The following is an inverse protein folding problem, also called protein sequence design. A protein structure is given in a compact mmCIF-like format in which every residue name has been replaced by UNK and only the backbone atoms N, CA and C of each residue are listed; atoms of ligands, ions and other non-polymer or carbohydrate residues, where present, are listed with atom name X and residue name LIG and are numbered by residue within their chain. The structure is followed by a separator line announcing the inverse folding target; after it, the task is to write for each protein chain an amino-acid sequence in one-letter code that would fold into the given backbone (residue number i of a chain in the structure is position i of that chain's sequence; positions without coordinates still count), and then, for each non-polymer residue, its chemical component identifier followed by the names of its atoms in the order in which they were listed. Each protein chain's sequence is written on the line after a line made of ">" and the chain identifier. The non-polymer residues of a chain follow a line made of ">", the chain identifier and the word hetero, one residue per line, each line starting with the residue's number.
data_IF_309031560306
#
_entry.id   IF_309031560306
#
_cell.length_a   1.000
_cell.length_b   1.000
_cell.length_c   1.000
_cell.angle_alpha   90.00
_cell.angle_beta   90.00
_cell.angle_gamma   90.00
#
_symmetry.space_group_name_H-M   'P 1'
#
loop_
_entity.id
_entity.type
_entity.pdbx_description
1 polymer ?
#
# COMPACT_ATOMS: atom_id res chain seq x y z
N UNK A 1 20.19 9.43 -5.98
CA UNK A 1 21.98 8.94 -6.18
C UNK A 1 21.73 7.57 -6.56
N UNK A 2 21.81 7.56 -7.32
CA UNK A 2 21.69 5.72 -7.89
C UNK A 2 22.85 4.83 -7.66
N UNK A 3 22.66 4.06 -6.53
CA UNK A 3 23.78 3.38 -6.58
C UNK A 3 23.93 2.06 -7.54
N UNK A 4 25.28 2.45 -8.11
CA UNK A 4 25.49 1.65 -9.24
C UNK A 4 26.45 0.12 -8.86
N UNK A 5 26.39 -0.49 -7.82
CA UNK A 5 27.50 -1.98 -7.11
C UNK A 5 27.24 -2.95 -7.69
N UNK A 6 28.43 -3.14 -8.50
CA UNK A 6 28.78 -4.22 -9.35
C UNK A 6 28.46 -5.57 -9.13
N UNK A 7 27.73 -6.58 -9.46
CA UNK A 7 26.79 -8.13 -9.37
C UNK A 7 28.14 -8.72 -9.02
N UNK A 8 28.68 -9.16 -7.76
CA UNK A 8 29.51 -10.71 -7.27
C UNK A 8 28.32 -11.64 -7.46
N UNK A 9 28.66 -12.65 -8.34
CA UNK A 9 28.16 -14.27 -9.10
C UNK A 9 27.95 -14.96 -7.64
N UNK A 10 27.16 -15.08 -6.46
CA UNK A 10 26.87 -17.04 -6.04
C UNK A 10 25.62 -16.87 -5.56
N UNK A 11 25.20 -18.07 -6.50
CA UNK A 11 24.14 -18.18 -5.63
C UNK A 11 23.36 -18.69 -4.40
N UNK A 12 24.59 -18.67 -3.65
CA UNK A 12 24.60 -18.70 -2.14
C UNK A 12 23.95 -16.89 -1.83
N UNK A 13 23.76 -16.14 -2.45
CA UNK A 13 23.41 -14.90 -1.73
C UNK A 13 22.05 -14.47 -1.99
N UNK A 14 21.34 -15.21 -2.47
CA UNK A 14 20.17 -14.83 -3.20
C UNK A 14 19.25 -14.97 -2.10
N UNK A 15 17.77 -13.80 -1.91
CA UNK A 15 17.23 -14.15 -0.75
C UNK A 15 16.02 -15.16 -1.33
N UNK A 16 15.81 -14.74 -2.46
CA UNK A 16 14.68 -15.70 -2.91
C UNK A 16 15.12 -16.42 -3.76
N UNK A 17 14.89 -17.77 -3.29
CA UNK A 17 14.88 -19.33 -4.48
C UNK A 17 14.29 -19.24 -5.66
N UNK A 18 14.30 -19.99 -6.95
CA UNK A 18 13.96 -19.58 -8.33
C UNK A 18 12.66 -20.27 -8.18
N UNK A 19 12.37 -21.20 -7.36
CA UNK A 19 10.91 -21.85 -7.17
C UNK A 19 9.64 -20.73 -6.01
N UNK A 20 10.30 -19.71 -5.56
CA UNK A 20 9.82 -19.03 -4.93
C UNK A 20 8.87 -17.46 -5.71
N UNK A 21 7.88 -17.55 -5.45
CA UNK A 21 7.43 -15.92 -6.24
C UNK A 21 7.98 -14.58 -6.14
N UNK A 22 7.78 -14.31 -7.39
CA UNK A 22 8.50 -12.84 -7.30
C UNK A 22 8.01 -11.95 -6.27
N UNK A 23 8.97 -10.57 -6.19
CA UNK A 23 8.84 -9.67 -4.91
C UNK A 23 7.31 -8.79 -5.08
N UNK A 24 6.22 -9.01 -6.09
CA UNK A 24 5.51 -8.22 -6.13
C UNK A 24 4.49 -8.90 -7.31
N UNK A 25 3.29 -8.66 -7.60
CA UNK A 25 2.50 -8.96 -8.22
C UNK A 25 1.80 -7.55 -9.06
N UNK A 26 1.96 -7.77 -10.07
CA UNK A 26 0.78 -6.84 -10.81
C UNK A 26 -0.24 -7.21 -11.68
N UNK A 27 -2.07 -6.54 -11.36
CA UNK A 27 -2.60 -6.86 -12.04
C UNK A 27 -3.29 -6.37 -13.18
N UNK A 28 -3.84 -6.59 -14.15
CA UNK A 28 -4.63 -6.08 -15.48
C UNK A 28 -3.43 -4.67 -16.04
N UNK A 29 -1.88 -5.05 -15.90
CA UNK A 29 -0.87 -4.33 -16.40
C UNK A 29 -0.93 -3.51 -17.80
N UNK A 30 -2.23 -4.16 -18.44
CA UNK A 30 -2.35 -3.54 -20.02
C UNK A 30 -4.02 -2.11 -19.71
N UNK A 31 -4.00 -2.11 -18.36
CA UNK A 31 -5.21 -1.25 -18.35
C UNK A 31 -4.74 -0.32 -18.59
N UNK A 32 -6.29 0.54 -19.19
CA UNK A 32 -5.77 2.19 -19.65
C UNK A 32 -6.66 2.81 -18.65
N UNK A 33 -7.41 2.65 -17.37
CA UNK A 33 -8.41 3.07 -16.66
C UNK A 33 -7.31 4.28 -15.93
N UNK A 34 -7.66 5.08 -15.31
CA UNK A 34 -6.67 6.25 -14.79
C UNK A 34 -6.61 6.36 -13.11
N UNK A 35 -6.70 4.63 -12.80
CA UNK A 35 -6.34 4.37 -11.56
C UNK A 35 -5.24 3.18 -11.60
N UNK A 36 -4.55 3.80 -10.06
CA UNK A 36 -3.50 2.73 -9.59
C UNK A 36 -4.22 2.42 -8.25
N UNK A 37 -3.99 1.05 -8.28
CA UNK A 37 -3.79 0.75 -6.76
C UNK A 37 -2.77 0.40 -6.54
N UNK A 38 -2.57 0.12 -5.00
CA UNK A 38 -1.54 -0.19 -4.50
C UNK A 38 -1.57 -0.45 -3.09
N UNK A 39 -0.97 -1.97 -2.72
CA UNK A 39 -0.85 -2.53 -1.87
C UNK A 39 0.13 -3.22 -0.83
N UNK A 40 0.95 -2.75 -0.25
CA UNK A 40 2.57 -2.68 0.46
C UNK A 40 2.49 -4.04 1.01
N UNK A 41 1.84 -3.97 2.10
CA UNK A 41 1.85 -4.82 3.40
C UNK A 41 0.36 -6.38 2.76
N UNK A 42 0.13 -6.79 1.42
CA UNK A 42 -0.46 -7.97 0.85
C UNK A 42 -0.70 -9.41 1.47
N UNK A 43 0.37 -9.55 2.05
CA UNK A 43 1.14 -10.94 2.36
C UNK A 43 1.53 -10.97 3.66
N UNK A 44 1.23 -12.20 4.14
CA UNK A 44 2.19 -12.58 4.91
C UNK A 44 3.51 -13.68 5.03
N UNK A 45 3.65 -13.63 3.80
CA UNK A 45 4.67 -14.89 3.28
C UNK A 45 6.10 -14.02 3.41
N UNK A 46 7.02 -15.31 3.99
CA UNK A 46 8.45 -15.17 4.22
C UNK A 46 9.15 -15.74 3.24
N UNK A 47 10.55 -15.17 2.90
CA UNK A 47 11.60 -16.32 1.92
C UNK A 47 11.89 -17.55 3.15
N UNK A 48 11.73 -18.48 2.21
CA UNK A 48 12.60 -20.12 2.46
C UNK A 48 13.69 -19.63 3.46
N UNK A 49 14.44 -18.87 2.37
CA UNK A 49 16.25 -18.42 2.95
C UNK A 49 16.00 -17.77 4.90
N UNK A 50 15.10 -17.40 4.98
CA UNK A 50 15.18 -16.42 6.78
C UNK A 50 14.06 -17.14 7.20
N UNK A 51 13.54 -18.46 6.85
CA UNK A 51 12.81 -19.06 7.53
C UNK A 51 11.36 -18.61 8.07
N UNK A 52 11.27 -19.16 9.86
CA UNK A 52 10.25 -17.91 10.22
C UNK A 52 10.33 -17.03 11.14
N UNK A 53 11.70 -16.26 11.27
CA UNK A 53 12.28 -14.99 11.69
C UNK A 53 12.17 -15.28 13.44
N UNK A 54 12.10 -16.62 13.86
CA UNK A 54 11.99 -16.73 15.32
C UNK A 54 10.79 -16.32 15.57
N UNK A 55 9.90 -16.18 14.57
CA UNK A 55 8.12 -16.09 14.88
C UNK A 55 7.33 -17.27 14.95
N UNK A 56 6.24 -17.23 16.16
CA UNK A 56 5.45 -18.06 15.77
C UNK A 56 4.19 -18.42 14.75
N UNK A 57 3.60 -19.00 14.40
CA UNK A 57 2.74 -19.09 13.42
C UNK A 57 1.34 -17.88 13.27
N UNK A 58 0.99 -17.65 14.64
CA UNK A 58 0.13 -17.19 15.01
C UNK A 58 0.91 -15.13 14.57
N UNK A 59 1.66 -15.05 15.22
CA UNK A 59 2.04 -13.64 14.91
C UNK A 59 2.81 -13.42 13.85
N UNK A 60 3.02 -15.13 12.72
CA UNK A 60 3.47 -14.26 11.25
C UNK A 60 2.44 -13.87 10.23
N UNK A 61 0.75 -14.17 10.87
CA UNK A 61 -0.18 -13.70 10.28
C UNK A 61 -1.23 -12.75 10.95
N UNK A 62 -0.69 -12.41 11.94
CA UNK A 62 -1.50 -11.27 12.77
C UNK A 62 -1.24 -9.91 11.51
N UNK A 63 -1.99 -8.44 12.34
CA UNK A 63 -1.77 -7.26 11.56
C UNK A 63 -0.30 -6.97 12.03
N UNK A 64 0.61 -7.21 12.66
CA UNK A 64 1.90 -7.31 12.76
C UNK A 64 3.18 -7.38 11.53
N UNK A 65 2.25 -8.22 10.98
CA UNK A 65 3.15 -9.35 9.34
C UNK A 65 2.28 -9.16 8.63
N UNK A 66 1.04 -8.67 8.11
CA UNK A 66 0.43 -8.11 7.06
C UNK A 66 -0.78 -7.34 7.79
N UNK A 67 -1.10 -6.57 6.64
CA UNK A 67 -2.81 -5.65 6.56
C UNK A 67 -3.81 -6.98 6.04
N UNK A 68 -4.53 -7.45 7.18
CA UNK A 68 -5.58 -8.62 6.89
C UNK A 68 -6.40 -7.81 6.17
N UNK A 69 -7.10 -8.47 4.69
CA UNK A 69 -7.88 -8.63 4.25
C UNK A 69 -7.47 -6.96 3.00
N UNK A 70 -6.48 -6.50 3.09
CA UNK A 70 -6.44 -5.53 2.11
C UNK A 70 -5.97 -6.11 0.80
N UNK A 71 -4.94 -7.32 1.43
CA UNK A 71 -4.24 -7.65 -0.30
C UNK A 71 -5.26 -8.13 -1.08
N UNK A 72 -6.50 -9.23 -0.52
CA UNK A 72 -7.65 -9.66 -1.08
C UNK A 72 -8.74 -8.47 -1.68
N UNK A 73 -8.97 -7.17 -0.81
CA UNK A 73 -9.49 -6.66 -1.71
C UNK A 73 -9.39 -5.79 -2.60
N UNK A 74 -7.77 -5.61 -2.38
CA UNK A 74 -6.87 -4.86 -3.81
C UNK A 74 -7.40 -5.59 -4.86
N UNK A 75 -6.79 -6.62 -5.11
CA UNK A 75 -6.93 -8.03 -5.82
C UNK A 75 -8.89 -7.84 -6.37
N UNK A 76 -9.86 -8.26 -5.75
CA UNK A 76 -10.82 -8.22 -5.85
C UNK A 76 -11.43 -6.74 -6.78
N UNK A 77 -11.33 -5.45 -5.85
CA UNK A 77 -11.79 -3.90 -7.00
C UNK A 77 -10.72 -3.93 -8.10
N UNK A 78 -9.14 -4.47 -8.11
CA UNK A 78 -8.56 -4.80 -9.45
C UNK A 78 -9.17 -5.48 -10.81
N UNK A 79 -9.73 -6.64 -10.19
CA UNK A 79 -10.63 -7.57 -11.12
C UNK A 79 -11.73 -6.80 -11.57
N UNK A 80 -12.92 -6.37 -10.46
CA UNK A 80 -14.07 -5.76 -10.70
C UNK A 80 -14.07 -4.90 -11.51
N UNK A 81 -13.32 -3.79 -11.20
CA UNK A 81 -13.20 -2.25 -11.78
C UNK A 81 -12.45 -2.73 -13.42
N UNK A 82 -10.96 -3.46 -13.52
CA UNK A 82 -10.57 -3.53 -14.66
C UNK A 82 -9.19 -2.58 -14.41
N UNK A 83 -8.86 -2.02 -13.32
CA UNK A 83 -7.81 -1.29 -12.94
C UNK A 83 -6.55 -2.14 -12.78
N UNK A 84 -5.13 -1.41 -12.99
CA UNK A 84 -4.02 -1.80 -12.40
C UNK A 84 -4.09 -1.68 -11.09
N UNK A 85 -3.49 -2.46 -10.44
CA UNK A 85 -2.61 -3.05 -9.52
C UNK A 85 -1.60 -3.11 -9.13
N UNK A 86 -0.29 -2.93 -8.31
CA UNK A 86 0.56 -3.58 -7.56
C UNK A 86 0.68 -3.78 -6.73
N UNK A 87 1.15 -5.50 -5.89
CA UNK A 87 0.86 -6.14 -4.62
C UNK A 87 1.98 -6.08 -4.41
N UNK A 88 2.95 -6.01 -3.03
CA UNK A 88 4.25 -7.09 -2.69
C UNK A 88 3.59 -8.19 -2.24
N UNK A 89 4.42 -9.16 -2.29
CA UNK A 89 4.18 -10.66 -1.82
C UNK A 89 4.44 -10.97 -0.90
N UNK A 90 5.77 -10.70 0.20
CA UNK A 90 6.39 -10.93 1.22
C UNK A 90 6.13 -9.67 2.68
N UNK A 91 5.75 -10.18 3.59
CA UNK A 91 5.49 -9.82 4.73
C UNK A 91 6.37 -8.44 4.72
N UNK A 92 5.77 -7.48 5.51
CA UNK A 92 6.36 -6.25 6.20
C UNK A 92 7.46 -6.04 7.39
N UNK A 93 7.50 -7.60 7.82
CA UNK A 93 8.65 -8.17 9.18
C UNK A 93 9.55 -8.43 8.22
N UNK A 94 9.55 -8.46 7.08
CA UNK A 94 10.65 -8.93 6.19
C UNK A 94 11.77 -7.60 5.38
N UNK A 95 11.03 -6.94 5.13
CA UNK A 95 11.08 -5.20 5.27
C UNK A 95 9.92 -4.51 4.91
N UNK A 96 9.38 -3.51 5.38
CA UNK A 96 8.77 -2.91 5.20
C UNK A 96 8.58 -1.99 3.91
N UNK A 97 8.35 -2.06 2.95
CA UNK A 97 7.95 -1.46 1.58
C UNK A 97 7.25 0.15 1.75
N UNK A 98 6.31 0.40 2.75
CA UNK A 98 5.93 1.69 3.00
C UNK A 98 6.86 2.49 4.35
N UNK A 99 8.00 2.67 4.12
CA UNK A 99 9.11 3.12 5.31
C UNK A 99 10.46 3.13 4.15
N UNK A 100 10.69 4.54 4.50
CA UNK A 100 12.18 4.79 4.02
C UNK A 100 13.26 3.94 4.94
N UNK A 101 14.29 3.25 4.15
CA UNK A 101 14.99 2.37 4.20
C UNK A 101 15.91 2.29 5.45
N UNK A 102 16.37 3.97 5.77
CA UNK A 102 16.87 4.40 7.02
C UNK A 102 15.94 4.82 8.16
N UNK A 103 14.47 4.24 8.13
CA UNK A 103 13.75 4.41 9.65
C UNK A 103 13.49 2.67 9.77
N UNK A 104 13.65 2.86 11.19
CA UNK A 104 14.42 1.45 11.95
C UNK A 104 12.87 0.48 11.42
N UNK A 105 11.93 1.55 11.43
CA UNK A 105 10.50 0.81 11.27
C UNK A 105 10.55 0.02 9.53
N UNK A 106 11.19 -0.09 8.32
CA UNK A 106 11.64 -1.05 7.66
C UNK A 106 12.09 -2.42 7.98
N UNK A 107 12.73 -2.10 9.11
CA UNK A 107 13.47 -3.59 9.88
C UNK A 107 12.79 -3.50 10.91
N UNK A 108 11.60 -3.90 11.29
CA UNK A 108 10.93 -3.81 12.52
C UNK A 108 11.68 -4.88 13.24
N UNK A 109 12.01 -4.72 14.57
CA UNK A 109 12.93 -5.47 15.66
C UNK A 109 11.59 -6.07 16.79
N UNK A 110 11.10 -4.58 16.99
CA UNK A 110 10.03 -4.92 17.64
C UNK A 110 9.18 -4.12 17.66
N UNK A 111 8.04 -4.95 18.48
CA UNK A 111 6.49 -4.17 17.90
C UNK A 111 5.13 -5.01 18.57
N UNK A 112 4.30 -4.17 19.57
CA UNK A 112 2.98 -5.01 19.39
C UNK A 112 3.42 -5.74 20.70
N UNK A 113 4.34 -5.89 21.11
CA UNK A 113 4.91 -6.79 22.51
C UNK A 113 5.79 -8.32 22.02
N UNK A 114 6.11 -8.02 20.84
CA UNK A 114 6.90 -9.28 20.12
C UNK A 114 7.91 -8.68 19.38
N UNK A 115 9.38 -9.65 20.38
CA UNK A 115 10.43 -9.73 19.53
C UNK A 115 10.71 -10.28 17.76
N UNK A 116 10.96 -9.42 16.49
CA UNK A 116 11.44 -9.94 15.64
C UNK A 116 12.29 -10.45 15.30
N UNK A 117 13.01 -11.85 15.91
CA UNK A 117 14.51 -12.06 16.24
C UNK A 117 15.25 -12.15 14.70
N UNK A 118 14.76 -12.36 13.84
CA UNK A 118 15.49 -12.49 12.27
C UNK A 118 15.77 -10.80 11.59
N UNK A 119 15.11 -10.23 12.82
CA UNK A 119 15.53 -8.62 12.58
C UNK A 119 16.64 -8.01 13.54
N UNK A 120 16.74 -8.97 14.59
CA UNK A 120 17.77 -7.88 15.59
C UNK A 120 19.27 -8.25 14.89
N UNK A 121 20.01 -7.30 15.38
CA UNK A 121 21.81 -6.87 15.15
C UNK A 121 21.48 -7.56 13.53
N UNK A 122 20.61 -7.01 12.18
CA UNK A 122 20.88 -6.90 10.81
C UNK A 122 21.97 -6.20 10.64
N UNK A 123 23.11 -6.89 9.95
CA UNK A 123 24.08 -6.34 9.25
C UNK A 123 23.61 -5.52 7.96
N UNK A 124 24.40 -4.48 7.90
CA UNK A 124 24.24 -3.66 6.16
C UNK A 124 24.16 -4.37 5.08
N UNK A 125 24.55 -5.56 5.29
CA UNK A 125 24.42 -6.83 3.74
C UNK A 125 23.21 -7.36 3.59
N UNK A 126 22.49 -7.59 4.95
CA UNK A 126 21.61 -8.10 4.88
C UNK A 126 20.17 -7.47 4.87
N UNK A 127 20.37 -5.73 4.87
CA UNK A 127 19.44 -5.00 4.79
C UNK A 127 19.76 -4.83 3.22
N UNK A 128 20.82 -4.44 2.89
CA UNK A 128 20.73 -4.35 1.31
C UNK A 128 20.26 -5.53 0.62
N UNK A 129 20.60 -6.49 0.95
CA UNK A 129 20.03 -8.07 0.20
C UNK A 129 18.56 -8.26 0.40
N UNK A 130 18.15 -7.93 1.22
CA UNK A 130 16.19 -7.47 1.50
C UNK A 130 15.67 -6.76 0.51
N UNK A 131 16.37 -5.22 0.66
CA UNK A 131 16.21 -4.32 -0.33
C UNK A 131 16.39 -4.64 -2.06
N UNK A 132 17.30 -5.03 -2.24
CA UNK A 132 17.62 -5.46 -3.60
C UNK A 132 16.74 -6.35 -4.40
N UNK A 133 15.92 -7.51 -3.29
CA UNK A 133 15.57 -8.38 -3.72
C UNK A 133 13.71 -8.16 -3.47
N UNK A 134 13.04 -7.42 -2.57
CA UNK A 134 12.07 -7.24 -2.56
C UNK A 134 11.48 -5.92 -2.56
N UNK A 135 11.95 -4.81 -2.00
CA UNK A 135 11.46 -3.35 -2.18
C UNK A 135 12.11 -2.83 -3.04
N UNK A 136 13.25 -2.66 -3.31
CA UNK A 136 13.42 -1.89 -4.97
C UNK A 136 12.83 -2.54 -5.89
N UNK A 137 12.60 -3.72 -6.14
CA UNK A 137 11.93 -4.66 -7.32
C UNK A 137 10.30 -3.98 -6.92
N UNK A 138 9.62 -3.57 -6.01
CA UNK A 138 8.11 -3.11 -5.62
C UNK A 138 7.99 -1.46 -6.45
N UNK A 139 8.79 -1.01 -5.68
CA UNK A 139 8.92 0.56 -5.90
C UNK A 139 8.79 0.94 -7.64
N UNK A 140 10.34 0.06 -8.48
CA UNK A 140 10.08 -0.13 -9.65
C UNK A 140 8.98 -0.48 -10.54
N UNK A 141 8.35 -1.42 -9.64
CA UNK A 141 7.23 -1.77 -10.60
C UNK A 141 5.80 -0.69 -10.12
N UNK A 142 5.70 0.13 -9.52
CA UNK A 142 4.99 0.62 -8.83
C UNK A 142 5.30 2.17 -10.42
N UNK A 143 6.28 2.84 -10.08
CA UNK A 143 6.77 3.47 -10.76
C UNK A 143 6.73 2.96 -12.71
N UNK A 144 7.16 2.06 -12.96
CA UNK A 144 6.88 1.70 -14.08
C UNK A 144 5.66 1.60 -14.94
N UNK A 145 3.87 1.50 -13.76
CA UNK A 145 2.47 1.45 -13.96
C UNK A 145 2.25 2.94 -13.50
N UNK A 146 2.94 3.81 -13.05
CA UNK A 146 2.78 5.29 -13.22
C UNK A 146 3.19 6.02 -14.50
N UNK A 147 4.27 5.41 -15.02
CA UNK A 147 4.98 5.91 -16.08
C UNK A 147 4.03 5.88 -17.39
N UNK A 148 3.63 4.21 -17.68
CA UNK A 148 3.19 3.68 -18.25
C UNK A 148 1.48 4.76 -18.61
N UNK A 149 1.12 4.77 -17.63
CA UNK A 149 -0.50 5.74 -17.48
C UNK A 149 -0.37 6.89 -17.74
N UNK A 150 0.51 7.45 -17.59
CA UNK A 150 1.00 8.63 -17.98
C UNK A 150 1.14 8.75 -19.27
N UNK A 151 2.20 7.68 -20.10
CA UNK A 151 2.53 8.01 -21.32
C UNK A 151 1.20 7.59 -22.06
N UNK A 152 -0.48 6.98 -22.12
CA UNK A 152 -1.27 6.91 -22.09
C UNK A 152 -1.81 8.17 -22.29
N UNK A 153 -1.28 9.07 -21.87
CA UNK A 153 -2.38 10.48 -21.80
C UNK A 153 -2.84 11.16 -20.61
N UNK A 154 -3.10 9.93 -20.02
CA UNK A 154 -3.52 10.33 -18.09
C UNK A 154 -2.54 10.15 -16.87
N UNK A 155 -2.68 11.17 -16.41
CA UNK A 155 -2.11 11.21 -15.04
C UNK A 155 -3.71 10.17 -13.62
N UNK A 156 -2.62 9.17 -13.45
CA UNK A 156 -3.88 8.05 -12.74
C UNK A 156 -3.61 8.95 -11.11
N UNK A 157 -5.04 8.71 -10.73
CA UNK A 157 -5.34 8.43 -9.35
C UNK A 157 -4.74 7.39 -8.25
N UNK A 158 -4.05 7.76 -7.93
CA UNK A 158 -3.37 6.98 -7.28
C UNK A 158 -3.78 6.47 -5.71
N UNK A 159 -4.19 4.99 -5.23
CA UNK A 159 -4.93 4.88 -4.19
C UNK A 159 -4.32 3.67 -3.15
N UNK A 160 -3.44 3.78 -2.59
CA UNK A 160 -2.60 2.79 -1.52
C UNK A 160 -3.64 2.42 -0.51
N UNK A 161 -3.67 0.89 -0.53
CA UNK A 161 -4.92 0.39 0.41
C UNK A 161 -4.69 -0.67 1.68
N UNK A 162 -4.57 -0.51 2.56
CA UNK A 162 -3.97 -0.36 3.74
C UNK A 162 -5.03 -1.57 4.87
N UNK A 163 -4.96 -1.90 5.81
CA UNK A 163 -5.89 -2.00 7.19
C UNK A 163 -5.38 -2.10 8.55
N UNK A 164 -6.20 -1.56 9.51
CA UNK A 164 -5.49 -1.56 10.19
C UNK A 164 -6.66 -2.50 11.65
N UNK A 165 -5.80 -2.70 12.65
CA UNK A 165 -5.99 -4.12 13.87
C UNK A 165 -7.28 -2.66 14.45
N UNK A 166 -8.71 -3.24 14.98
CA UNK A 166 -9.86 -2.72 15.57
C UNK A 166 -9.36 -2.57 17.02
N UNK A 167 -8.60 -2.81 18.13
CA UNK A 167 -7.89 -2.81 18.98
C UNK A 167 -6.41 -2.54 18.93
N UNK A 168 -6.09 -1.49 19.32
CA UNK A 168 -4.11 -1.47 19.44
C UNK A 168 -4.17 -0.93 21.15
N UNK A 169 -3.43 -1.47 22.10
CA UNK A 169 -2.55 -1.60 23.10
C UNK A 169 -3.50 -1.57 24.30
N UNK A 170 -4.56 -2.47 24.08
CA UNK A 170 -6.13 -2.37 24.62
C UNK A 170 -7.25 -1.50 24.33
N UNK A 171 -6.87 -0.28 23.46
CA UNK A 171 -7.64 0.53 23.12
C UNK A 171 -8.37 0.24 21.93
N UNK A 172 -9.69 0.53 22.22
CA UNK A 172 -10.46 0.30 20.87
C UNK A 172 -10.53 1.64 19.45
N UNK A 173 -10.47 0.83 18.43
CA UNK A 173 -10.40 2.17 17.28
C UNK A 173 -12.06 2.14 16.66
N UNK A 174 -12.69 3.51 17.06
CA UNK A 174 -13.97 3.36 16.28
C UNK A 174 -13.90 3.88 15.18
N UNK A 175 -13.44 4.18 14.11
CA UNK A 175 -13.33 4.30 12.78
C UNK A 175 -13.40 2.88 12.36
N UNK A 176 -13.85 2.71 11.05
CA UNK A 176 -14.32 1.76 10.34
C UNK A 176 -13.60 2.01 8.85
N UNK A 177 -13.18 3.05 8.27
CA UNK A 177 -12.91 3.44 7.35
C UNK A 177 -11.38 5.08 7.49
N UNK A 178 -10.29 4.46 7.56
CA UNK A 178 -9.69 5.58 7.59
C UNK A 178 -9.20 6.11 6.49
N UNK A 179 -8.43 7.58 6.62
CA UNK A 179 -8.64 8.21 5.10
C UNK A 179 -7.29 9.55 5.13
N UNK A 180 -5.88 8.72 5.10
CA UNK A 180 -4.43 9.21 4.66
C UNK A 180 -4.18 10.21 3.67
N UNK A 181 -3.95 11.44 4.09
CA UNK A 181 -3.77 12.68 3.19
C UNK A 181 -2.68 13.69 3.99
N UNK A 182 -1.94 14.52 2.86
CA UNK A 182 -1.13 15.38 3.66
C UNK A 182 -1.62 16.73 3.01
N UNK A 183 -1.24 16.94 1.63
CA UNK A 183 -1.06 18.44 1.24
C UNK A 183 -2.13 18.13 -0.03
N UNK A 184 -2.19 16.89 -0.74
CA UNK A 184 -3.78 16.59 -1.43
C UNK A 184 -5.03 16.29 -1.26
N UNK A 185 -6.25 16.75 -1.26
CA UNK A 185 -7.53 16.81 -0.93
C UNK A 185 -8.20 16.21 -2.03
N UNK A 186 -7.64 16.17 -2.87
CA UNK A 186 -8.63 15.64 -4.26
C UNK A 186 -9.39 14.14 -3.70
N UNK A 187 -8.90 13.08 -3.54
CA UNK A 187 -9.59 12.07 -3.31
C UNK A 187 -10.16 11.94 -2.01
N UNK A 188 -9.94 12.24 -0.71
CA UNK A 188 -9.91 12.90 0.63
C UNK A 188 -11.07 13.65 0.30
N UNK A 189 -11.37 14.57 0.01
CA UNK A 189 -13.11 15.17 -0.26
C UNK A 189 -14.03 13.86 -1.09
N UNK A 190 -13.39 13.18 -1.54
CA UNK A 190 -14.33 12.43 -2.51
C UNK A 190 -15.11 10.93 -1.41
N UNK A 191 -13.73 10.39 -0.82
CA UNK A 191 -13.73 9.37 -0.37
C UNK A 191 -14.58 9.23 1.26
N UNK A 192 -14.36 11.16 1.88
CA UNK A 192 -15.07 11.22 3.35
C UNK A 192 -16.25 11.01 3.03
N UNK A 193 -17.11 11.81 1.66
CA UNK A 193 -18.31 11.74 2.07
C UNK A 193 -18.91 10.69 1.62
N UNK A 194 -18.46 9.64 0.29
CA UNK A 194 -19.03 8.60 0.44
C UNK A 194 -19.44 7.38 0.94
N UNK A 195 -18.00 7.50 2.05
CA UNK A 195 -18.59 6.72 2.64
C UNK A 195 -18.91 7.01 4.07
N UNK A 196 -19.11 8.30 4.44
CA UNK A 196 -20.25 8.83 5.61
C UNK A 196 -21.77 8.08 4.62
N UNK A 197 -21.99 8.55 3.65
CA UNK A 197 -23.37 8.18 3.13
C UNK A 197 -23.39 7.13 2.74
N UNK A 198 -22.62 6.11 3.08
CA UNK A 198 -22.46 4.12 2.87
C UNK A 198 -22.88 4.16 4.52
N UNK A 199 -22.71 5.12 5.53
CA UNK A 199 -22.78 4.86 7.05
C UNK A 199 -21.43 4.52 7.78
N UNK A 200 -20.93 4.20 7.01
CA UNK A 200 -19.18 4.00 7.52
C UNK A 200 -19.04 5.39 8.67
N UNK A 201 -17.90 5.27 10.11
CA UNK A 201 -17.31 6.05 10.66
C UNK A 201 -16.14 6.12 10.08
N UNK A 202 -15.92 7.46 9.41
CA UNK A 202 -14.60 7.84 8.79
C UNK A 202 -13.48 8.22 10.02
N UNK A 203 -12.73 8.31 9.65
CA UNK A 203 -11.10 8.75 10.45
C UNK A 203 -11.01 9.87 9.43
N UNK A 204 -10.53 10.85 9.91
CA UNK A 204 -9.64 12.07 8.66
C UNK A 204 -8.51 12.04 9.37
N UNK A 205 -7.47 11.26 8.48
CA UNK A 205 -5.98 11.08 9.27
C UNK A 205 -5.97 10.16 10.61
N UNK A 206 -6.68 9.88 10.34
CA UNK A 206 -7.46 8.47 11.61
C UNK A 206 -7.22 6.88 11.21
N UNK A 207 -7.32 5.98 11.88
CA UNK A 207 -6.08 6.25 12.95
C UNK A 207 -4.56 6.47 12.88
N UNK A 208 -3.95 6.64 11.83
CA UNK A 208 -2.81 7.34 11.21
C UNK A 208 -3.11 8.38 10.33
N UNK A 209 -1.64 9.09 10.46
CA UNK A 209 -2.06 10.12 9.49
C UNK A 209 -0.89 10.23 8.14
N UNK A 210 -1.59 10.64 6.91
CA UNK A 210 -0.79 10.89 5.79
C UNK A 210 0.50 11.98 5.83
N UNK A 211 0.46 12.68 7.08
CA UNK A 211 1.20 13.51 7.01
C UNK A 211 2.86 12.87 6.83
N UNK A 212 3.69 13.75 6.06
CA UNK A 212 5.40 13.09 5.88
C UNK A 212 5.53 12.86 7.20
N UNK A 213 6.67 12.17 7.89
CA UNK A 213 6.89 11.02 6.73
C UNK A 213 6.03 9.49 7.07
N UNK A 214 4.52 8.88 7.61
CA UNK A 214 4.24 8.76 7.57
C UNK A 214 3.60 7.39 6.20
N UNK A 215 3.66 7.84 5.49
CA UNK A 215 2.82 6.98 4.48
C UNK A 215 4.14 7.34 3.21
N UNK A 216 4.97 6.57 3.25
CA UNK A 216 6.23 6.44 2.16
C UNK A 216 5.73 6.23 0.99
N UNK A 217 5.16 4.89 0.63
CA UNK A 217 4.82 4.82 -0.66
C UNK A 217 4.17 5.80 -1.77
N UNK A 218 3.00 6.39 -0.71
CA UNK A 218 1.98 7.44 -1.48
C UNK A 218 3.31 8.60 -1.63
N UNK A 219 3.95 9.33 -0.10
CA UNK A 219 4.96 10.64 -0.25
C UNK A 219 5.69 10.05 -1.92
N UNK A 220 6.12 8.76 -1.60
CA UNK A 220 7.39 9.06 -2.35
C UNK A 220 7.24 8.68 -4.43
N UNK A 221 5.94 8.02 -4.39
CA UNK A 221 5.40 8.15 -5.91
C UNK A 221 4.43 8.98 -6.44
N UNK A 222 3.81 9.06 -5.33
CA UNK A 222 1.91 10.31 -6.05
C UNK A 222 2.37 11.60 -5.43
N UNK A 223 2.37 11.96 -4.59
CA UNK A 223 2.78 13.17 -4.00
C UNK A 223 4.10 14.24 -4.42
N UNK A 224 5.10 13.57 -4.97
CA UNK A 224 6.39 14.62 -5.42
C UNK A 224 5.94 14.67 -6.80
N UNK A 225 4.98 14.42 -7.70
CA UNK A 225 4.74 14.14 -8.53
C UNK A 225 3.02 14.85 -9.07
N UNK A 226 2.57 15.47 -7.56
CA UNK A 226 1.55 15.86 -7.87
C UNK A 226 0.23 14.86 -8.54
N UNK A 227 0.15 13.78 -8.30
CA UNK A 227 -0.82 12.97 -8.57
C UNK A 227 -1.68 12.81 -7.73
N UNK A 228 -3.41 12.24 -8.12
CA UNK A 228 -4.51 12.90 -7.16
C UNK A 228 -4.26 11.44 -6.22
N UNK A 229 -4.01 11.60 -4.97
CA UNK A 229 -3.60 10.23 -4.32
C UNK A 229 -4.43 10.08 -2.88
N UNK A 230 -4.31 8.93 -2.37
CA UNK A 230 -4.99 8.97 -0.91
C UNK A 230 -3.98 7.58 -0.60
N UNK A 231 -4.26 6.93 1.09
CA UNK A 231 -3.93 6.20 1.77
C UNK A 231 -5.44 6.04 2.06
N UNK A 232 -5.67 4.56 2.07
CA UNK A 232 -7.08 4.11 2.69
C UNK A 232 -6.51 3.04 3.69
N UNK A 233 -7.00 3.10 4.74
CA UNK A 233 -7.09 2.23 5.93
C UNK A 233 -8.51 1.43 5.72
N UNK A 234 -8.69 0.18 5.98
CA UNK A 234 -9.90 -0.33 6.32
C UNK A 234 -9.88 -1.12 7.80
N UNK A 235 -10.41 -0.96 8.59
CA UNK A 235 -10.61 -1.68 9.95
C UNK A 235 -11.13 -3.15 9.59
N UNK A 236 -9.96 -4.09 9.96
CA UNK A 236 -9.10 -5.84 9.93
C UNK A 236 -10.84 -6.48 9.86
N UNK A 237 -11.97 -6.01 11.26
CA UNK A 237 -12.47 -7.05 11.60
C UNK A 237 -14.31 -6.90 9.97
N UNK A 238 -14.19 -5.74 9.29
CA UNK A 238 -14.85 -5.58 8.23
C UNK A 238 -14.36 -6.14 7.12
N UNK A 239 -13.32 -6.64 6.91
CA UNK A 239 -12.34 -7.43 5.50
C UNK A 239 -11.82 -8.85 5.98
N UNK A 240 -11.97 -9.52 6.93
CA UNK A 240 -11.25 -10.42 7.99
C UNK A 240 -11.21 -11.92 7.18
N UNK A 241 -12.95 -11.86 6.44
CA UNK A 241 -13.23 -13.14 5.51
C UNK A 241 -13.59 -12.45 4.55
N UNK A 242 -13.91 -13.09 3.15
CA UNK A 242 -14.86 -13.11 2.18
C UNK A 242 -15.56 -12.10 2.08
N UNK A 243 -16.65 -12.29 2.87
CA UNK A 243 -18.04 -11.72 2.58
C UNK A 243 -17.75 -10.25 3.20
N UNK A 244 -17.00 -10.07 4.02
CA UNK A 244 -16.43 -8.86 4.16
C UNK A 244 -15.79 -8.01 3.38
N UNK A 245 -15.14 -8.85 2.93
CA UNK A 245 -14.31 -8.36 1.81
C UNK A 245 -14.80 -7.71 0.23
N UNK A 246 -16.21 -8.63 0.11
CA UNK A 246 -16.90 -8.67 -1.06
C UNK A 246 -17.86 -7.11 -0.65
N UNK A 247 -18.11 -7.15 0.32
CA UNK A 247 -19.32 -5.57 1.01
C UNK A 247 -18.18 -4.67 0.91
N UNK A 248 -16.64 -4.75 1.46
CA UNK A 248 -16.32 -3.53 1.16
C UNK A 248 -15.91 -2.74 -0.21
N UNK A 249 -15.46 -4.08 -1.33
CA UNK A 249 -15.10 -3.97 -2.49
C UNK A 249 -16.71 -3.32 -3.28
N UNK A 250 -17.59 -3.80 -2.97
CA UNK A 250 -19.02 -2.95 -3.61
C UNK A 250 -19.18 -2.11 -3.09
N UNK A 251 -18.49 -1.50 -2.53
CA UNK A 251 -18.94 0.60 -2.02
C UNK A 251 -17.22 0.93 -2.47
N UNK A 252 -16.72 0.33 -2.29
CA UNK A 252 -15.25 1.00 -2.56
C UNK A 252 -15.31 0.92 -4.21
N UNK A 253 -15.48 -0.11 -5.25
CA UNK A 253 -15.80 0.19 -6.64
C UNK A 253 -17.09 1.06 -6.66
N UNK A 254 -17.91 1.43 -6.35
CA UNK A 254 -18.97 2.58 -6.76
C UNK A 254 -18.06 4.00 -6.62
N UNK A 255 -17.33 3.91 -5.55
CA UNK A 255 -16.52 4.99 -5.22
C UNK A 255 -15.15 5.46 -6.19
N UNK A 256 -14.62 4.64 -6.72
CA UNK A 256 -13.50 4.26 -6.95
C UNK A 256 -13.78 4.41 -9.09
N UNK A 257 -15.21 3.95 -9.34
CA UNK A 257 -15.20 4.10 -10.47
C UNK A 257 -15.57 5.67 -10.57
N UNK A 258 -16.15 6.29 -9.66
CA UNK A 258 -16.65 7.48 -9.72
C UNK A 258 -15.38 8.78 -10.07
N UNK A 259 -14.19 8.27 -9.65
CA UNK A 259 -13.24 9.39 -9.54
C UNK A 259 -12.50 10.40 -11.16
N UNK A 260 -12.78 9.39 -12.03
CA UNK A 260 -11.85 10.04 -13.05
C UNK A 260 -13.34 11.51 -13.41
N UNK A 261 -14.60 10.80 -13.48
CA UNK A 261 -15.56 12.22 -13.76
C UNK A 261 -15.44 13.36 -12.56
N UNK A 262 -15.09 12.71 -11.49
CA UNK A 262 -15.41 13.77 -10.62
C UNK A 262 -14.30 14.85 -10.23
N UNK A 263 -13.09 14.13 -10.83
CA UNK A 263 -11.73 15.31 -10.73
C UNK A 263 -12.07 16.04 -12.06
N UNK A 264 -12.45 15.02 -12.87
CA UNK A 264 -12.25 16.14 -14.46
C UNK A 264 -13.45 17.55 -14.42
N UNK A 265 -14.37 17.41 -13.41
CA UNK A 265 -15.61 18.57 -12.96
C UNK A 265 -15.03 19.17 -12.33
N UNK A 266 -14.01 18.97 -11.37
CA UNK A 266 -13.53 20.02 -10.10
C UNK A 266 -12.81 20.52 -10.68
N UNK A 267 -12.01 19.95 -11.73
CA UNK A 267 -10.55 20.86 -12.56
C UNK A 267 -11.11 21.86 -13.74
N UNK A 268 -13.17 21.80 -14.12
CA UNK A 268 -13.61 23.08 -14.77
C UNK A 268 -14.28 23.57 -14.01
N UNK A 269 -14.74 23.88 -12.60
CA UNK A 269 -14.88 24.63 -11.99
C UNK A 269 -13.68 25.79 -11.66
N UNK A 270 -12.66 24.73 -11.27
CA UNK A 270 -11.43 25.75 -10.69
C UNK A 270 -11.20 26.91 -11.78
N UNK A 271 -11.25 26.70 -13.20
CA UNK A 271 -10.88 27.34 -14.86
C UNK A 271 -12.46 28.53 -14.58
N UNK A 272 -13.32 28.18 -14.66
CA UNK A 272 -14.64 28.53 -14.81
C UNK A 272 -14.59 29.79 -13.46
N UNK A 273 -14.08 29.63 -12.33
CA UNK A 273 -13.81 30.69 -11.60
C UNK A 273 -12.68 31.86 -11.20
N UNK A 274 -11.98 31.27 -12.06
CA UNK A 274 -10.51 32.35 -12.69
C UNK A 274 -10.89 33.04 -13.85
N UNK A 275 -11.85 33.03 -14.79
CA UNK A 275 -12.00 33.33 -16.30
C UNK A 275 -13.34 34.42 -15.65
N UNK A 276 -14.00 34.44 -14.20
CA UNK A 276 -15.06 35.67 -14.18
C UNK A 276 -14.24 36.61 -13.12
N UNK A 277 -12.64 37.09 -12.99
CA UNK A 277 -12.45 37.77 -12.15
C UNK A 277 -11.47 38.80 -12.91
#
# INVERSE_FOLDING_TARGET
>A
MRYTGRMANSDTCRLLSADEPGPFKVLNSLSKSPILLVCDHASCRFPKSLGNMGLDPFTRRCHLAVDIGAGALTENLARSLGVTAVLARYSRLVIDCNRALLDPGAFLEFGDGVIVSGNRNLQPADKERRAAALYWPYHDAVDEQIKRLQAAGTAPAFIAVHSFTPVLNGEARPWQMGLLWDKDRRLRDIFIEDFAAAGYVVGDNEPYSGKAPQDFTVDFHAEKIDLPHIGIEIRQDLIDDDAGVAEIARVMHKIIASIPERIAAAGQEAYGAVSEK
#
